data_IF_421731955337
#
_entry.id   IF_421731955337
#
_cell.length_a   1.000
_cell.length_b   1.000
_cell.length_c   1.000
_cell.angle_alpha   90.00
_cell.angle_beta   90.00
_cell.angle_gamma   90.00
#
_symmetry.space_group_name_H-M   'P 1'
#
loop_
_entity.id
_entity.type
_entity.pdbx_description
1 polymer ?
#
# COMPACT_ATOMS: atom_id res chain seq x y z
N UNK A 1 -13.71 2.79 -31.97
CA UNK A 1 -13.62 3.08 -30.30
C UNK A 1 -13.64 4.21 -30.39
N UNK A 2 -14.45 5.16 -29.29
CA UNK A 2 -14.02 6.66 -28.71
C UNK A 2 -14.00 6.07 -27.17
N UNK A 3 -13.44 6.97 -26.77
CA UNK A 3 -12.94 7.35 -25.20
C UNK A 3 -13.50 8.40 -24.80
N UNK A 4 -14.73 8.65 -24.44
CA UNK A 4 -15.48 9.96 -23.37
C UNK A 4 -14.46 10.33 -22.19
N UNK A 5 -13.96 10.59 -21.80
CA UNK A 5 -12.97 11.40 -21.08
C UNK A 5 -13.75 12.38 -19.90
N UNK A 6 -14.48 12.31 -19.34
CA UNK A 6 -15.56 13.06 -18.44
C UNK A 6 -15.67 12.91 -17.02
N UNK A 7 -15.69 13.51 -15.83
CA UNK A 7 -15.90 13.69 -14.41
C UNK A 7 -17.27 13.39 -14.50
N UNK A 8 -16.89 12.01 -13.46
CA UNK A 8 -18.39 11.54 -12.86
C UNK A 8 -18.83 11.29 -11.26
N UNK A 9 -19.16 11.94 -10.88
CA UNK A 9 -19.84 11.82 -9.35
C UNK A 9 -20.26 10.36 -8.84
N UNK A 10 -19.44 9.87 -7.87
CA UNK A 10 -19.69 8.84 -6.87
C UNK A 10 -20.52 9.62 -5.91
N UNK A 11 -21.85 8.64 -5.51
CA UNK A 11 -22.46 9.41 -4.29
C UNK A 11 -21.97 8.49 -3.67
N UNK A 12 -22.59 8.75 -2.06
CA UNK A 12 -22.81 8.31 -1.18
C UNK A 12 -22.64 6.39 -0.74
N UNK A 13 -23.75 6.11 -1.59
CA UNK A 13 -24.46 5.24 -2.00
C UNK A 13 -23.69 4.40 -2.64
N UNK A 14 -22.49 4.74 -3.79
CA UNK A 14 -22.11 4.17 -4.70
C UNK A 14 -23.06 3.90 -5.79
N UNK A 15 -23.63 5.05 -6.53
CA UNK A 15 -24.51 5.27 -7.29
C UNK A 15 -23.23 6.39 -8.36
N UNK A 16 -22.83 6.03 -9.41
CA UNK A 16 -22.30 6.94 -10.65
C UNK A 16 -23.20 7.88 -11.35
N UNK A 17 -22.64 9.09 -11.19
CA UNK A 17 -23.77 9.72 -12.01
C UNK A 17 -22.81 10.64 -13.01
N UNK A 18 -23.00 10.20 -14.35
CA UNK A 18 -22.15 10.69 -15.03
C UNK A 18 -22.84 11.82 -16.05
N UNK A 19 -22.43 12.95 -16.92
CA UNK A 19 -23.12 13.74 -17.89
C UNK A 19 -22.56 13.35 -19.58
N UNK A 20 -23.26 12.69 -20.17
CA UNK A 20 -22.89 12.32 -21.63
C UNK A 20 -22.55 13.52 -22.34
N UNK A 21 -21.85 14.01 -23.21
CA UNK A 21 -21.88 15.34 -24.08
C UNK A 21 -22.86 15.15 -24.74
N UNK A 22 -23.57 16.23 -25.56
CA UNK A 22 -25.01 16.08 -26.44
C UNK A 22 -24.04 15.64 -27.82
N UNK A 23 -22.45 15.78 -28.16
CA UNK A 23 -21.92 15.09 -29.66
C UNK A 23 -21.99 13.56 -29.60
N UNK A 24 -23.03 12.58 -28.49
CA UNK A 24 -22.84 11.26 -27.89
C UNK A 24 -24.56 11.07 -28.71
N UNK A 25 -24.65 10.31 -29.84
CA UNK A 25 -26.21 10.01 -30.14
C UNK A 25 -26.88 9.01 -28.97
N UNK A 26 -27.75 9.62 -28.95
CA UNK A 26 -28.44 8.18 -27.96
C UNK A 26 -28.62 6.50 -28.39
N UNK A 27 -28.44 6.35 -27.47
CA UNK A 27 -28.49 4.93 -27.83
C UNK A 27 -27.60 4.12 -26.77
N UNK A 28 -27.25 2.73 -27.29
CA UNK A 28 -26.76 1.64 -26.32
C UNK A 28 -25.47 1.80 -26.64
N UNK A 29 -24.61 2.27 -25.54
CA UNK A 29 -23.04 2.26 -25.38
C UNK A 29 -22.52 1.58 -24.62
N UNK A 30 -21.16 1.29 -24.56
CA UNK A 30 -20.44 0.19 -24.16
C UNK A 30 -18.76 1.01 -23.13
N UNK A 31 -19.67 1.20 -22.61
CA UNK A 31 -19.24 2.27 -21.28
C UNK A 31 -17.38 1.22 -20.56
N UNK A 32 -16.69 1.50 -20.17
CA UNK A 32 -15.27 0.91 -19.43
C UNK A 32 -15.12 2.12 -18.54
N UNK A 33 -15.11 1.86 -17.66
CA UNK A 33 -14.91 2.17 -15.97
C UNK A 33 -13.32 1.98 -15.50
N UNK A 34 -12.52 2.65 -15.25
CA UNK A 34 -11.38 2.21 -14.49
C UNK A 34 -11.28 2.91 -13.14
N UNK A 35 -11.68 2.10 -11.85
CA UNK A 35 -10.93 3.08 -10.82
C UNK A 35 -9.55 2.65 -10.75
N UNK A 36 -8.70 3.75 -10.53
CA UNK A 36 -7.38 3.72 -9.94
C UNK A 36 -7.26 3.74 -8.71
N UNK A 37 -7.65 3.15 -7.59
CA UNK A 37 -7.38 3.29 -6.08
C UNK A 37 -6.16 3.88 -6.09
N UNK A 38 -5.48 5.02 -6.06
CA UNK A 38 -4.26 5.25 -5.94
C UNK A 38 -4.16 5.29 -4.76
N UNK A 39 -3.29 4.48 -4.38
CA UNK A 39 -2.41 3.61 -3.50
C UNK A 39 -3.01 4.54 -1.93
N UNK A 40 -3.78 3.72 -1.43
CA UNK A 40 -4.38 4.13 -0.13
C UNK A 40 -2.39 4.21 0.62
N UNK A 41 -2.45 5.41 0.93
CA UNK A 41 -1.18 5.76 1.48
C UNK A 41 -0.97 4.71 3.15
N UNK A 42 0.10 3.93 2.30
CA UNK A 42 -0.13 3.03 3.67
C UNK A 42 0.76 3.99 5.06
N UNK A 43 -0.20 4.09 5.89
CA UNK A 43 -0.77 4.99 7.05
C UNK A 43 0.43 4.37 7.40
N UNK A 44 1.34 4.87 7.84
CA UNK A 44 2.62 4.62 8.33
C UNK A 44 2.35 4.18 9.37
N UNK A 45 2.26 2.67 10.23
CA UNK A 45 1.26 2.06 11.06
C UNK A 45 2.52 2.92 12.18
N UNK A 46 2.31 3.40 12.82
CA UNK A 46 3.28 4.01 14.24
C UNK A 46 3.71 2.89 15.03
N UNK A 47 5.04 1.52 15.26
CA UNK A 47 4.59 0.57 16.28
C UNK A 47 4.31 1.16 17.22
N UNK A 48 3.48 0.55 17.88
CA UNK A 48 2.70 0.76 19.12
C UNK A 48 3.62 0.91 20.23
N UNK A 49 3.30 1.42 21.15
CA UNK A 49 4.58 1.25 22.57
C UNK A 49 4.76 0.43 23.01
N UNK A 50 5.43 -0.20 22.17
CA UNK A 50 5.76 -1.65 23.24
C UNK A 50 7.20 -1.30 24.22
N UNK A 51 7.37 -2.52 25.10
CA UNK A 51 8.79 -2.17 26.06
C UNK A 51 9.53 -2.13 25.53
N UNK A 52 10.76 -1.46 25.48
CA UNK A 52 11.74 -1.45 25.00
C UNK A 52 12.79 -1.81 26.17
N UNK A 53 13.51 -3.07 26.18
CA UNK A 53 14.25 -3.50 26.60
C UNK A 53 15.69 -3.14 26.36
N UNK A 54 16.38 -2.48 27.89
CA UNK A 54 17.54 -1.82 27.31
C UNK A 54 18.57 -3.20 28.21
N UNK A 55 19.70 -3.42 27.27
CA UNK A 55 20.72 -4.59 27.72
C UNK A 55 21.74 -4.20 28.31
N UNK A 56 22.06 -3.06 28.30
CA UNK A 56 23.30 -1.62 28.91
C UNK A 56 24.55 -1.91 27.48
N UNK A 57 25.60 -1.36 27.56
CA UNK A 57 26.84 -1.73 26.39
C UNK A 57 27.35 -3.18 26.47
N UNK A 58 27.51 -3.80 25.16
CA UNK A 58 28.33 -4.96 24.82
C UNK A 58 29.36 -5.17 25.26
N UNK A 59 29.73 -6.01 26.01
CA UNK A 59 31.17 -6.16 26.64
C UNK A 59 32.33 -5.82 25.10
N UNK A 60 33.63 -5.31 25.64
CA UNK A 60 34.81 -4.70 24.82
C UNK A 60 35.16 -5.80 23.80
N UNK A 61 35.03 -6.99 24.44
CA UNK A 61 35.87 -8.36 23.93
C UNK A 61 34.49 -9.59 23.64
N UNK A 62 32.98 -9.45 23.58
CA UNK A 62 32.76 -9.73 23.02
C UNK A 62 32.74 -10.66 21.74
N UNK A 63 33.01 -12.01 21.58
CA UNK A 63 33.09 -12.23 20.29
C UNK A 63 31.56 -13.16 19.74
N UNK A 64 31.46 -12.50 18.50
CA UNK A 64 30.09 -13.32 17.83
C UNK A 64 30.46 -14.15 17.10
N UNK A 65 31.33 -15.16 16.94
CA UNK A 65 31.98 -15.83 15.63
C UNK A 65 31.35 -17.00 16.53
N UNK A 66 30.90 -18.45 15.97
CA UNK A 66 30.20 -19.17 16.33
C UNK A 66 30.97 -19.86 17.04
N UNK A 67 32.52 -19.93 16.60
CA UNK A 67 33.43 -20.69 17.39
C UNK A 67 33.09 -20.41 18.81
N UNK A 68 33.61 -18.99 18.75
CA UNK A 68 33.19 -18.62 20.39
C UNK A 68 31.80 -18.72 21.53
N UNK A 69 30.67 -18.61 20.44
CA UNK A 69 29.45 -18.67 21.02
C UNK A 69 28.83 -19.93 20.85
N UNK A 70 29.20 -21.43 20.07
CA UNK A 70 28.94 -22.57 20.42
C UNK A 70 30.07 -23.46 20.39
N UNK A 71 31.31 -23.21 20.86
CA UNK A 71 32.30 -24.33 21.18
C UNK A 71 32.60 -25.21 19.93
N UNK A 72 31.91 -24.50 18.93
CA UNK A 72 32.25 -25.14 17.40
C UNK A 72 33.30 -24.90 16.99
N UNK A 73 34.82 -25.72 16.66
CA UNK A 73 36.08 -25.35 16.49
C UNK A 73 35.43 -25.69 14.47
N UNK A 74 34.31 -25.89 14.35
CA UNK A 74 35.26 -26.96 12.70
C UNK A 74 35.57 -27.68 13.07
N UNK A 75 34.79 -28.79 11.87
CA UNK A 75 35.26 -30.08 11.94
C UNK A 75 36.73 -30.16 11.57
#
# INVERSE_FOLDING_TARGET
MRTIETTATVAPDGTLTVRVPPDVTPGTHRIVLVIDDGSREARESQPGAFPVISVGAWPPHLSLRREDMYGDAGR
#
